data_IF_574568367926
#
_entry.id   IF_574568367926
#
_cell.length_a   1.000
_cell.length_b   1.000
_cell.length_c   1.000
_cell.angle_alpha   90.00
_cell.angle_beta   90.00
_cell.angle_gamma   90.00
#
_symmetry.space_group_name_H-M   'P 1'
#
loop_
_entity.id
_entity.type
_entity.pdbx_description
1 polymer ?
#
# COMPACT_ATOMS: atom_id res chain seq x y z
N UNK A 1 -9.31 13.47 -6.24
CA UNK A 1 -9.06 13.99 -4.79
C UNK A 1 -8.09 15.02 -4.26
N UNK A 2 -6.93 15.52 -4.72
CA UNK A 2 -5.75 16.16 -4.90
C UNK A 2 -6.38 17.64 -5.44
N UNK A 3 -6.66 17.84 -6.33
CA UNK A 3 -7.48 18.85 -6.58
C UNK A 3 -8.47 19.75 -6.07
N UNK A 4 -8.95 19.08 -5.02
CA UNK A 4 -9.76 19.42 -3.77
C UNK A 4 -9.09 19.54 -2.64
N UNK A 5 -8.35 19.44 -2.48
CA UNK A 5 -6.87 19.76 -1.23
C UNK A 5 -7.69 18.80 -0.33
N UNK A 6 -8.64 17.33 -0.58
CA UNK A 6 -8.63 16.38 0.52
C UNK A 6 -7.73 14.92 0.44
N UNK A 7 -7.40 14.67 -0.19
CA UNK A 7 -6.46 13.56 -0.54
C UNK A 7 -5.55 13.52 0.81
N UNK A 8 -5.80 12.88 1.81
CA UNK A 8 -4.81 12.17 2.74
C UNK A 8 -4.26 10.55 2.61
N UNK A 9 -3.19 10.68 3.14
CA UNK A 9 -2.83 9.19 3.23
C UNK A 9 -4.40 8.35 4.24
N UNK A 10 -4.07 7.43 3.53
CA UNK A 10 -5.96 6.53 4.42
C UNK A 10 -5.40 5.44 4.80
N UNK A 11 -4.43 4.28 3.88
CA UNK A 11 -4.13 2.91 4.08
C UNK A 11 -2.17 2.84 4.90
N UNK A 12 -1.91 2.64 5.71
CA UNK A 12 -0.67 2.46 6.09
C UNK A 12 -0.12 1.52 7.14
N UNK A 13 0.84 0.55 6.94
CA UNK A 13 1.55 -0.34 8.29
C UNK A 13 2.16 0.54 9.00
N UNK A 14 1.93 0.37 10.38
CA UNK A 14 2.26 0.95 11.17
C UNK A 14 2.66 -0.17 12.55
N UNK A 15 3.17 0.61 13.53
CA UNK A 15 3.63 -0.33 15.05
C UNK A 15 4.16 0.57 16.01
N UNK A 16 4.21 0.06 17.11
CA UNK A 16 4.49 0.99 18.20
C UNK A 16 6.14 1.45 18.20
N UNK A 17 6.51 2.38 18.72
CA UNK A 17 7.90 2.96 19.13
C UNK A 17 8.49 2.17 19.78
N UNK A 18 7.95 1.48 21.04
CA UNK A 18 8.79 0.60 21.43
C UNK A 18 9.43 -0.33 20.98
N UNK A 19 8.55 -1.22 20.02
CA UNK A 19 8.68 -2.57 19.08
C UNK A 19 9.66 -2.67 18.20
N UNK A 20 9.28 -1.29 17.25
CA UNK A 20 10.28 -1.20 16.41
C UNK A 20 11.41 -0.31 17.35
N UNK A 21 12.24 -0.38 18.12
CA UNK A 21 13.20 0.31 18.28
C UNK A 21 14.41 -0.88 18.47
N UNK A 22 14.15 -2.10 18.76
CA UNK A 22 14.68 -3.34 18.34
C UNK A 22 15.37 -3.32 17.55
N UNK A 23 16.71 -4.09 16.78
CA UNK A 23 17.01 -4.45 15.52
C UNK A 23 16.56 -5.78 15.43
N UNK A 24 15.91 -6.60 16.20
CA UNK A 24 15.43 -7.88 15.67
C UNK A 24 13.71 -7.83 15.09
N UNK A 25 13.28 -6.76 15.66
CA UNK A 25 11.91 -6.53 15.54
C UNK A 25 11.96 -5.50 13.69
N UNK A 26 13.32 -4.63 13.50
CA UNK A 26 13.47 -3.88 12.41
C UNK A 26 13.45 -5.13 11.23
N UNK A 27 14.15 -6.11 11.38
CA UNK A 27 14.52 -7.36 10.90
C UNK A 27 13.31 -7.97 10.17
N UNK A 28 12.27 -8.18 11.33
CA UNK A 28 11.09 -8.99 11.30
C UNK A 28 9.99 -8.26 10.33
N UNK A 29 10.46 -6.67 10.58
CA UNK A 29 9.21 -5.59 10.13
C UNK A 29 10.14 -5.56 8.36
N UNK A 30 11.22 -5.12 8.06
CA UNK A 30 11.83 -5.66 6.66
C UNK A 30 11.49 -6.96 5.83
N UNK A 31 11.01 -7.93 6.90
CA UNK A 31 10.74 -9.26 6.14
C UNK A 31 9.40 -9.27 5.80
N UNK A 32 8.49 -8.60 6.71
CA UNK A 32 7.03 -8.42 6.58
C UNK A 32 6.83 -7.81 5.07
N UNK A 33 7.66 -6.71 5.04
CA UNK A 33 7.34 -5.60 4.06
C UNK A 33 7.59 -6.34 2.83
N UNK A 34 8.88 -6.98 2.85
CA UNK A 34 9.49 -8.11 1.42
C UNK A 34 8.07 -8.76 1.08
N UNK A 35 7.76 -9.27 1.99
CA UNK A 35 6.59 -10.69 2.00
C UNK A 35 5.28 -9.74 1.33
N UNK A 36 4.78 -8.91 1.87
CA UNK A 36 3.78 -8.25 1.13
C UNK A 36 4.08 -7.22 0.16
N UNK A 37 5.37 -6.76 -0.34
CA UNK A 37 5.63 -6.44 -1.87
C UNK A 37 5.47 -7.52 -2.41
N UNK A 38 6.05 -8.71 -2.46
CA UNK A 38 5.76 -9.51 -3.16
C UNK A 38 4.07 -10.33 -3.46
N UNK A 39 3.52 -10.16 -2.77
CA UNK A 39 2.18 -10.25 -2.96
C UNK A 39 1.54 -9.32 -3.94
N UNK A 40 1.63 -7.99 -3.73
CA UNK A 40 1.12 -6.97 -4.40
C UNK A 40 1.60 -6.88 -6.02
N UNK A 41 3.48 -7.32 -6.20
CA UNK A 41 3.49 -7.90 -7.39
C UNK A 41 2.86 -8.99 -7.98
N UNK A 42 2.81 -10.05 -6.97
CA UNK A 42 2.12 -11.33 -7.60
C UNK A 42 0.36 -10.62 -8.45
N UNK A 43 -0.03 -9.90 -7.19
CA UNK A 43 -1.27 -9.62 -8.02
C UNK A 43 -1.30 -8.82 -8.63
N UNK A 44 -0.42 -7.64 -8.89
CA UNK A 44 -0.53 -6.98 -10.44
C UNK A 44 -0.71 -7.67 -11.48
N UNK A 45 -0.15 -8.77 -11.52
CA UNK A 45 0.12 -9.74 -12.66
C UNK A 45 -0.78 -10.72 -12.62
N UNK A 46 -1.75 -11.37 -11.45
CA UNK A 46 -1.72 -12.31 -10.75
C UNK A 46 -3.45 -11.95 -10.62
N UNK A 47 -4.44 -11.10 -11.24
CA UNK A 47 -5.36 -10.47 -11.05
C UNK A 47 -6.54 -11.61 -10.76
N UNK A 48 -6.49 -12.82 -11.19
CA UNK A 48 -7.79 -13.86 -10.96
C UNK A 48 -7.53 -14.51 -9.75
N UNK A 49 -6.17 -15.11 -9.86
CA UNK A 49 -5.76 -15.36 -8.53
C UNK A 49 -5.65 -14.66 -7.18
N UNK A 50 -4.98 -13.81 -7.07
CA UNK A 50 -5.90 -12.84 -6.29
C UNK A 50 -7.25 -12.50 -5.82
N UNK A 51 -8.15 -12.35 -6.34
CA UNK A 51 -9.58 -12.34 -6.37
C UNK A 51 -9.46 -13.75 -5.62
N UNK A 52 -9.30 -14.94 -6.16
CA UNK A 52 -9.61 -16.31 -5.85
C UNK A 52 -8.84 -15.84 -4.23
N UNK A 53 -7.79 -15.85 -3.66
CA UNK A 53 -7.69 -15.90 -2.53
C UNK A 53 -7.99 -15.16 -1.87
N UNK A 54 -9.02 -13.87 -2.05
CA UNK A 54 -9.72 -13.31 -1.06
C UNK A 54 -10.91 -13.31 -0.89
N UNK A 55 -11.94 -14.43 -1.91
CA UNK A 55 -12.77 -15.35 -1.71
C UNK A 55 -12.64 -15.90 -0.92
N UNK A 56 -11.63 -17.01 -0.74
CA UNK A 56 -11.27 -18.42 -0.09
C UNK A 56 -11.44 -17.99 1.31
N UNK A 57 -10.56 -16.45 1.47
CA UNK A 57 -10.89 -16.28 3.17
C UNK A 57 -11.62 -15.31 3.49
N UNK A 58 -12.34 -14.84 2.75
CA UNK A 58 -13.53 -13.68 3.05
C UNK A 58 -14.41 -13.23 2.23
N UNK A 59 -15.79 -14.59 1.62
CA UNK A 59 -16.76 -13.96 0.21
C UNK A 59 -17.74 -13.30 0.69
N UNK A 60 -17.58 -11.98 1.65
CA UNK A 60 -18.83 -11.15 2.28
C UNK A 60 -19.00 -10.43 0.77
N UNK A 61 -17.75 -10.20 0.20
CA UNK A 61 -17.88 -9.39 -1.23
C UNK A 61 -17.66 -9.91 -2.27
N UNK A 62 -19.27 -10.17 -2.99
CA UNK A 62 -18.90 -11.52 -4.20
C UNK A 62 -17.80 -11.34 -5.30
N UNK A 63 -17.48 -11.99 -6.30
CA UNK A 63 -16.65 -12.33 -7.62
C UNK A 63 -16.42 -10.85 -8.17
N UNK A 64 -17.46 -10.26 -8.57
CA UNK A 64 -17.43 -9.29 -9.49
C UNK A 64 -16.92 -7.48 -8.96
N UNK A 65 -17.63 -7.63 -7.15
CA UNK A 65 -16.98 -6.59 -6.39
C UNK A 65 -15.66 -6.76 -6.13
N UNK A 66 -15.08 -8.04 -5.95
CA UNK A 66 -13.55 -7.94 -5.64
C UNK A 66 -12.78 -7.71 -6.64
N UNK A 67 -12.84 -8.44 -8.11
CA UNK A 67 -12.73 -8.21 -9.73
C UNK A 67 -12.27 -6.71 -9.69
N UNK A 68 -13.50 -6.19 -9.84
CA UNK A 68 -13.61 -4.46 -9.39
C UNK A 68 -12.71 -4.13 -8.61
N UNK A 69 -12.40 -4.08 -7.60
CA UNK A 69 -11.40 -3.73 -6.37
C UNK A 69 -10.75 -4.25 -6.59
N UNK A 70 -9.90 -4.76 -6.73
CA UNK A 70 -8.50 -5.44 -7.42
C UNK A 70 -7.94 -4.55 -8.05
N UNK A 71 -8.58 -4.31 -9.49
CA UNK A 71 -8.17 -3.50 -10.65
C UNK A 71 -8.21 -1.93 -10.01
N UNK A 72 -9.12 -1.67 -9.39
CA UNK A 72 -8.79 -0.03 -8.55
C UNK A 72 -7.50 -0.57 -7.96
N UNK A 73 -7.47 -0.71 -6.77
CA UNK A 73 -6.35 -0.58 -6.16
C UNK A 73 -4.85 -1.12 -6.92
N UNK A 74 -5.14 -1.66 -7.74
CA UNK A 74 -3.65 -1.79 -8.38
C UNK A 74 -3.54 -0.29 -9.39
N UNK A 75 -4.58 0.48 -9.57
CA UNK A 75 -4.51 1.34 -10.37
C UNK A 75 -3.98 2.70 -9.53
N UNK A 76 -3.75 2.45 -8.03
CA UNK A 76 -3.86 3.22 -7.05
C UNK A 76 -2.24 3.04 -6.81
N UNK A 77 -1.87 1.86 -6.98
CA UNK A 77 -0.68 1.34 -6.59
C UNK A 77 0.26 2.04 -8.05
N UNK A 78 0.12 1.24 -9.41
CA UNK A 78 0.97 1.32 -10.58
C UNK A 78 0.44 2.53 -11.24
N UNK A 79 1.49 2.87 -12.44
CA UNK A 79 3.01 2.54 -12.07
C UNK A 79 3.51 3.25 -10.08
N UNK A 80 4.63 3.03 -9.78
CA UNK A 80 5.23 3.33 -8.66
C UNK A 80 6.69 3.89 -8.89
N UNK A 81 6.66 5.34 -9.49
CA UNK A 81 8.02 5.77 -9.74
C UNK A 81 8.88 5.61 -8.46
N UNK A 82 8.64 5.79 -7.63
CA UNK A 82 9.40 5.50 -5.80
C UNK A 82 9.65 3.83 -5.68
N UNK A 83 9.39 2.84 -6.32
CA UNK A 83 8.91 1.58 -6.19
C UNK A 83 8.07 1.46 -4.76
N UNK A 84 7.36 0.06 -5.10
CA UNK A 84 6.27 -0.30 -4.12
C UNK A 84 6.57 -0.13 -2.99
N UNK A 85 5.38 0.45 -2.09
CA UNK A 85 5.16 0.45 -1.02
C UNK A 85 5.90 1.82 0.14
N UNK A 86 6.41 2.27 -0.71
CA UNK A 86 7.05 3.75 -0.41
C UNK A 86 6.33 5.14 0.10
N UNK A 87 6.29 5.45 2.04
CA UNK A 87 5.13 6.42 1.70
C UNK A 87 5.69 7.54 1.66
N UNK A 88 5.02 8.71 0.96
CA UNK A 88 5.09 9.63 0.15
C UNK A 88 5.65 10.69 1.34
N UNK A 89 6.69 11.56 1.40
CA UNK A 89 6.76 12.45 2.01
C UNK A 89 5.85 13.59 2.25
N UNK A 90 5.63 13.94 0.68
CA UNK A 90 4.62 15.11 0.63
C UNK A 90 3.28 15.29 1.01
N UNK A 91 2.55 13.95 0.94
CA UNK A 91 1.42 13.20 1.40
C UNK A 91 1.11 13.20 2.92
N UNK A 92 2.28 12.33 3.52
CA UNK A 92 2.34 12.43 4.39
C UNK A 92 2.39 13.85 5.42
N UNK A 93 3.20 14.72 5.16
CA UNK A 93 3.25 16.02 5.46
C UNK A 93 1.67 16.92 5.03
N UNK A 94 1.14 16.76 4.19
CA UNK A 94 -0.22 16.93 3.80
C UNK A 94 -1.32 16.53 4.43
N UNK A 95 -1.04 15.43 4.99
CA UNK A 95 -2.13 14.29 6.19
C UNK A 95 -1.91 14.97 7.42
N UNK A 96 -0.78 15.36 7.66
CA UNK A 96 -0.47 15.56 9.39
C UNK A 96 -0.73 16.69 9.69
N UNK A 97 -0.34 17.93 8.70
CA UNK A 97 -1.09 19.35 8.92
C UNK A 97 -2.59 19.34 8.55
N UNK A 98 -2.78 18.82 7.77
CA UNK A 98 -4.67 18.45 7.31
C UNK A 98 -5.28 18.69 8.89
N UNK A 99 -4.76 16.93 9.15
CA UNK A 99 -5.42 16.51 11.02
C UNK A 99 -4.95 17.38 12.09
N UNK A 100 -3.95 18.22 12.08
CA UNK A 100 -3.46 18.72 12.90
C UNK A 100 -4.42 20.27 12.62
N UNK A 101 -4.80 20.63 11.91
CA UNK A 101 -5.88 21.46 11.46
C UNK A 101 -7.38 21.32 11.67
N UNK A 102 -7.99 20.21 11.71
CA UNK A 102 -9.08 19.79 11.58
C UNK A 102 -9.61 19.26 12.75
N UNK A 103 -8.70 18.41 13.13
CA UNK A 103 -9.15 16.93 14.49
C UNK A 103 -8.06 17.04 15.78
N UNK A 104 -8.04 18.68 15.92
CA UNK A 104 -7.18 19.25 17.11
C UNK A 104 -5.68 18.21 17.78
N UNK A 105 -5.02 17.91 16.99
CA UNK A 105 -3.51 17.32 17.20
C UNK A 105 -2.90 18.58 18.18
N UNK A 106 -2.21 17.73 19.20
CA UNK A 106 -1.70 18.67 20.29
C UNK A 106 0.14 19.23 19.14
N UNK A 107 -0.13 18.50 18.60
CA UNK A 107 1.77 18.03 17.95
C UNK A 107 1.69 17.74 16.55
N UNK A 108 1.92 18.54 15.41
CA UNK A 108 2.11 17.63 14.13
C UNK A 108 3.26 16.08 14.19
N UNK A 109 3.02 15.18 14.15
CA UNK A 109 4.11 13.89 14.01
C UNK A 109 5.38 14.10 13.27
N UNK A 110 6.44 13.71 13.98
CA UNK A 110 7.51 14.30 12.95
C UNK A 110 7.99 12.79 12.68
N UNK A 111 9.68 12.81 12.56
CA UNK A 111 10.28 11.63 11.74
C UNK A 111 9.83 10.37 12.72
N UNK A 112 9.41 10.12 14.06
CA UNK A 112 8.71 9.09 14.89
C UNK A 112 7.70 8.06 13.97
N UNK A 113 6.96 9.24 13.55
CA UNK A 113 5.72 7.99 12.95
C UNK A 113 6.38 8.56 10.97
N UNK A 114 7.22 9.01 10.46
CA UNK A 114 7.32 8.96 9.14
C UNK A 114 8.87 8.30 9.01
N UNK A 115 8.75 6.56 9.28
CA UNK A 115 9.78 5.54 8.44
C UNK A 115 9.54 5.31 7.27
N UNK A 116 11.10 5.47 6.41
CA UNK A 116 10.88 4.69 5.39
C UNK A 116 12.00 3.86 4.63
N UNK A 117 12.92 3.85 5.73
CA UNK A 117 14.07 3.24 5.88
C UNK A 117 13.79 1.49 5.57
N UNK A 118 13.06 1.53 6.48
CA UNK A 118 12.56 -0.25 6.60
C UNK A 118 12.14 -0.41 5.28
N UNK A 119 10.78 0.33 4.54
CA UNK A 119 10.48 0.32 3.27
C UNK A 119 11.89 0.06 2.50
N UNK A 120 11.99 1.23 2.20
CA UNK A 120 13.53 0.88 1.42
C UNK A 120 14.09 -0.14 1.58
N UNK A 121 14.43 -0.64 2.84
CA UNK A 121 15.61 -2.00 2.76
C UNK A 121 14.59 -3.52 2.14
N UNK A 122 13.15 -3.08 2.56
CA UNK A 122 12.68 -4.23 1.62
C UNK A 122 12.39 -4.09 -0.15
N UNK A 123 12.56 -3.00 -0.37
CA UNK A 123 12.93 -2.62 -1.64
C UNK A 123 13.81 -3.02 -2.01
N UNK A 124 15.46 -3.24 -1.64
CA UNK A 124 16.34 -3.70 -2.01
C UNK A 124 16.41 -5.09 -2.58
N UNK A 125 15.96 -5.39 -0.82
CA UNK A 125 15.40 -7.39 -1.54
C UNK A 125 14.75 -7.83 -2.71
N UNK A 126 14.00 -6.74 -2.88
CA UNK A 126 12.96 -7.27 -4.32
C UNK A 126 14.21 -7.37 -5.58
N UNK A 127 14.48 -6.06 -5.33
CA UNK A 127 15.55 -5.70 -6.47
C UNK A 127 16.40 -6.73 -6.55
N UNK A 128 16.94 -7.22 -5.70
CA UNK A 128 18.27 -8.45 -5.93
C UNK A 128 17.35 -9.84 -6.03
N UNK A 129 16.21 -9.54 -6.02
CA UNK A 129 15.66 -11.18 -6.92
C UNK A 129 14.90 -11.05 -8.01
N UNK A 130 15.34 -9.50 -8.52
CA UNK A 130 14.79 -9.38 -9.60
C UNK A 130 13.39 -8.71 -9.93
N UNK A 131 12.83 -8.51 -9.16
CA UNK A 131 11.00 -8.08 -9.23
C UNK A 131 10.98 -6.97 -9.48
N UNK A 132 10.16 -6.56 -10.79
CA UNK A 132 9.82 -5.36 -10.90
C UNK A 132 9.10 -4.75 -9.69
N UNK A 133 9.66 -3.90 -9.02
CA UNK A 133 8.99 -2.86 -7.90
C UNK A 133 8.39 -1.77 -8.73
N UNK A 134 8.14 -1.30 -9.67
CA UNK A 134 8.12 -0.77 -10.39
C UNK A 134 6.34 -0.78 -11.65
N UNK A 135 6.58 -1.46 -12.03
CA UNK A 135 5.18 -1.50 -12.80
C UNK A 135 4.80 -0.91 -13.70
N UNK A 136 5.63 -0.79 -14.42
CA UNK A 136 5.66 0.82 -15.48
C UNK A 136 4.91 0.32 -17.02
N UNK A 137 4.76 -1.24 -17.24
CA UNK A 137 4.07 -1.38 -18.25
C UNK A 137 2.41 -2.36 -17.91
N UNK A 138 2.17 -1.63 -16.04
CA UNK A 138 0.86 -2.37 -15.90
C UNK A 138 -0.13 -1.18 -16.36
N UNK A 139 -1.25 -2.03 -16.98
CA UNK A 139 -2.88 -1.15 -17.55
C UNK A 139 -3.68 -1.44 -16.98
N UNK A 140 -4.54 -0.84 -16.03
CA UNK A 140 -6.01 -0.97 -15.56
C UNK A 140 -6.61 -1.61 -16.85
N UNK A 141 -7.10 -3.00 -16.20
CA UNK A 141 -7.91 -3.69 -17.07
C UNK A 141 -9.51 -3.50 -17.42
N UNK A 142 -10.17 -4.27 -18.49
CA UNK A 142 -11.77 -3.36 -18.11
C UNK A 142 -12.51 -4.30 -17.37
N UNK A 143 -12.96 -3.98 -16.41
CA UNK A 143 -13.59 -5.05 -15.74
C UNK A 143 -15.05 -4.40 -15.17
N UNK A 144 -15.89 -5.47 -15.99
CA UNK A 144 -17.37 -5.16 -15.81
C UNK A 144 -18.01 -4.82 -14.44
N UNK A 145 -18.22 -3.86 -13.98
CA UNK A 145 -19.19 -3.81 -12.71
C UNK A 145 -20.59 -4.44 -12.66
N UNK A 146 -20.61 -5.92 -11.99
CA UNK A 146 -22.54 -6.38 -12.22
C UNK A 146 -22.98 -5.66 -10.72
N UNK A 147 -24.52 -5.40 -10.97
CA UNK A 147 -25.25 -5.44 -9.87
C UNK A 147 -24.74 -6.20 -8.60
N UNK A 148 -24.71 -5.66 -7.45
CA UNK A 148 -24.52 -6.48 -6.11
C UNK A 148 -22.91 -7.00 -6.27
N UNK A 149 -22.40 -7.15 -6.87
CA UNK A 149 -21.42 -7.65 -7.20
C UNK A 149 -21.15 -9.13 -7.49
N UNK A 150 -22.34 -9.58 -8.54
CA UNK A 150 -22.26 -10.80 -8.47
C UNK A 150 -21.33 -11.24 -9.48
#
# INVERSE_FOLDING_TARGET
>A
MSKIGTGMLEDGVFTTESWIKDKKNQETAKKFLAASFKGWIYCRTHLKDCVKIVLSHGPTLLKGHQTWQMNEINALIWPSPKGIGLMNAKDYAFTAKTTAKYNKLKKVPGHEAYRTDIAKAAQALMKKQHLDIYGKTWKKANVKVTPGGK
#
